data_IF_429725412602
#
_entry.id   IF_429725412602
#
_cell.length_a   1.000
_cell.length_b   1.000
_cell.length_c   1.000
_cell.angle_alpha   90.00
_cell.angle_beta   90.00
_cell.angle_gamma   90.00
#
_symmetry.space_group_name_H-M   'P 1'
#
loop_
_entity.id
_entity.type
_entity.pdbx_description
1 polymer ?
#
# COMPACT_ATOMS: atom_id res chain seq x y z
N UNK A 1 40.09 20.07 -10.95
CA UNK A 1 39.15 20.31 -10.72
C UNK A 1 38.56 21.82 -9.70
N UNK A 2 37.58 22.41 -10.29
CA UNK A 2 37.16 23.70 -9.58
C UNK A 2 36.37 23.68 -8.71
N UNK A 3 36.48 24.01 -7.33
CA UNK A 3 35.50 23.78 -6.20
C UNK A 3 33.90 24.19 -6.28
N UNK A 4 34.01 25.51 -7.03
CA UNK A 4 32.72 25.93 -7.90
C UNK A 4 32.18 24.50 -8.64
N UNK A 5 32.75 24.04 -9.32
CA UNK A 5 32.55 23.18 -10.00
C UNK A 5 31.69 22.31 -9.29
N UNK A 6 32.35 21.71 -8.63
CA UNK A 6 32.00 20.41 -7.81
C UNK A 6 30.73 20.42 -6.73
N UNK A 7 30.59 21.76 -6.67
CA UNK A 7 29.27 22.40 -5.46
C UNK A 7 28.03 22.24 -6.52
N UNK A 8 28.42 22.65 -7.82
CA UNK A 8 27.36 22.37 -8.79
C UNK A 8 26.96 21.20 -9.17
N UNK A 9 27.65 20.73 -9.42
CA UNK A 9 27.36 18.89 -9.79
C UNK A 9 26.93 17.95 -8.70
N UNK A 10 26.71 19.00 -7.53
CA UNK A 10 26.22 18.16 -5.91
C UNK A 10 25.47 18.56 -6.06
N UNK A 11 24.81 19.56 -6.04
CA UNK A 11 23.72 20.03 -6.62
C UNK A 11 22.83 20.06 -7.47
N UNK A 12 23.14 19.61 -8.76
CA UNK A 12 22.30 19.39 -9.88
C UNK A 12 22.16 17.68 -9.32
N UNK A 13 22.95 16.63 -8.93
CA UNK A 13 22.76 15.18 -8.16
C UNK A 13 21.31 15.32 -7.14
N UNK A 14 21.14 16.60 -6.04
CA UNK A 14 20.59 16.11 -4.96
C UNK A 14 19.43 16.19 -5.54
N UNK A 15 19.37 17.50 -7.06
CA UNK A 15 17.64 17.65 -7.49
C UNK A 15 17.44 16.40 -8.49
N UNK A 16 18.20 16.02 -9.13
CA UNK A 16 18.15 14.88 -9.83
C UNK A 16 17.02 13.45 -9.65
N UNK A 17 18.38 13.14 -8.00
CA UNK A 17 17.30 12.04 -6.95
C UNK A 17 16.45 12.36 -6.66
N UNK A 18 15.83 13.75 -5.82
CA UNK A 18 14.89 14.31 -5.29
C UNK A 18 13.40 13.98 -6.15
N UNK A 19 13.71 14.38 -7.54
CA UNK A 19 12.83 14.18 -8.54
C UNK A 19 12.45 12.72 -8.82
N UNK A 20 13.64 12.19 -9.38
CA UNK A 20 13.49 10.41 -9.61
C UNK A 20 13.03 9.72 -8.82
N UNK A 21 13.13 9.79 -7.05
CA UNK A 21 12.11 9.54 -5.76
C UNK A 21 10.90 10.27 -6.58
N UNK A 22 10.87 10.96 -6.35
CA UNK A 22 9.07 12.14 -6.47
C UNK A 22 8.58 11.05 -7.62
N UNK A 23 9.19 11.73 -9.41
CA UNK A 23 8.30 10.84 -10.15
C UNK A 23 8.19 9.06 -10.33
N UNK A 24 9.03 8.98 -9.31
CA UNK A 24 8.45 7.22 -9.42
C UNK A 24 7.45 6.86 -8.30
N UNK A 25 6.97 7.91 -7.36
CA UNK A 25 6.43 7.88 -6.47
C UNK A 25 4.17 9.02 -7.71
N UNK A 26 4.48 7.40 -8.10
CA UNK A 26 2.99 8.00 -9.35
C UNK A 26 2.13 7.21 -8.02
N UNK A 27 1.70 7.94 -7.43
CA UNK A 27 0.74 7.39 -6.27
C UNK A 27 -1.08 7.47 -6.21
N UNK A 28 -1.91 6.54 -6.34
CA UNK A 28 -2.78 6.70 -6.89
C UNK A 28 -3.75 7.92 -6.08
N UNK A 29 -4.62 8.57 -6.64
CA UNK A 29 -5.38 9.51 -6.43
C UNK A 29 -6.22 9.22 -5.50
N UNK A 30 -6.69 9.86 -4.45
CA UNK A 30 -6.92 9.73 -3.28
C UNK A 30 -8.42 9.64 -3.19
N UNK A 31 -8.90 10.05 -4.16
CA UNK A 31 -10.18 9.92 -4.67
C UNK A 31 -10.19 8.44 -5.47
N UNK A 32 -9.54 8.09 -5.78
CA UNK A 32 -9.55 6.47 -6.38
C UNK A 32 -9.34 5.14 -5.04
N UNK A 33 -8.55 5.83 -4.21
CA UNK A 33 -7.95 5.40 -3.24
C UNK A 33 -9.21 5.21 -1.75
N UNK A 34 -9.94 5.93 -1.89
CA UNK A 34 -11.46 5.88 -1.20
C UNK A 34 -12.29 5.42 -1.23
N UNK A 35 -12.69 5.70 -3.02
CA UNK A 35 -13.28 4.44 -3.86
C UNK A 35 -13.12 3.28 -3.94
N UNK A 36 -11.98 2.57 -3.91
CA UNK A 36 -11.82 1.69 -3.21
C UNK A 36 -11.75 0.91 -2.18
N UNK A 37 -11.26 1.55 -1.18
CA UNK A 37 -11.67 1.12 0.45
C UNK A 37 -13.16 1.10 0.38
N UNK A 38 -14.18 1.79 0.05
CA UNK A 38 -15.10 1.65 0.00
C UNK A 38 -15.66 0.19 -0.93
N UNK A 39 -15.34 0.40 -2.02
CA UNK A 39 -15.30 -0.91 -2.34
C UNK A 39 -15.14 -2.33 -1.86
N UNK A 40 -14.20 -2.29 -1.32
CA UNK A 40 -13.36 -3.53 -0.27
C UNK A 40 -14.40 -3.23 0.88
N UNK A 41 -15.03 -2.73 1.63
CA UNK A 41 -15.80 -2.80 2.36
C UNK A 41 -17.44 -3.23 2.26
N UNK A 42 -17.60 -3.30 1.26
CA UNK A 42 -18.86 -3.16 0.66
C UNK A 42 -18.71 -4.60 -0.09
N UNK A 43 -17.82 -5.38 -0.56
CA UNK A 43 -17.71 -6.50 -1.26
C UNK A 43 -17.73 -7.24 0.02
N UNK A 44 -16.07 -6.83 0.45
CA UNK A 44 -15.63 -8.23 1.67
C UNK A 44 -16.11 -7.98 2.34
N UNK A 45 -16.82 -9.35 2.96
CA UNK A 45 -17.48 -9.58 4.12
C UNK A 45 -16.37 -9.95 5.77
N UNK A 46 -15.70 -8.98 5.58
CA UNK A 46 -14.73 -8.92 6.80
C UNK A 46 -15.07 -8.57 8.03
N UNK A 47 -14.85 -8.97 9.37
CA UNK A 47 -15.32 -8.80 10.58
C UNK A 47 -14.78 -7.79 11.43
N UNK A 48 -13.93 -7.17 10.74
CA UNK A 48 -13.27 -5.82 11.29
C UNK A 48 -12.79 -4.91 9.99
N UNK A 49 -12.40 -4.19 9.21
CA UNK A 49 -11.87 -3.43 8.02
C UNK A 49 -11.10 -2.18 8.11
N UNK A 50 -10.63 -1.78 9.37
CA UNK A 50 -9.57 -0.47 9.13
C UNK A 50 -9.27 -0.84 7.42
N UNK A 51 -9.19 0.03 6.40
CA UNK A 51 -8.08 0.21 5.25
C UNK A 51 -7.42 1.54 5.47
N UNK A 52 -5.90 1.11 5.26
CA UNK A 52 -5.14 1.84 4.87
C UNK A 52 -4.01 1.45 3.77
N UNK A 53 -3.39 2.82 3.30
CA UNK A 53 -2.67 2.72 2.09
C UNK A 53 -1.12 3.26 2.15
N UNK A 54 -0.24 2.09 2.22
CA UNK A 54 1.21 2.42 1.68
C UNK A 54 1.92 2.99 0.36
N UNK A 55 2.01 3.88 0.31
CA UNK A 55 2.87 4.40 -0.63
C UNK A 55 1.78 4.29 -2.26
N UNK A 56 0.52 4.79 -1.97
CA UNK A 56 -0.42 4.86 -2.92
C UNK A 56 -0.92 3.12 -3.23
N UNK A 57 -0.04 2.40 -3.44
CA UNK A 57 -0.17 1.12 -4.42
C UNK A 57 -0.14 -0.11 -3.64
N UNK A 58 0.05 0.05 -2.26
CA UNK A 58 -0.01 -1.34 -1.49
C UNK A 58 -1.57 -0.92 -0.52
N UNK A 59 -2.37 -1.54 -0.36
CA UNK A 59 -3.75 -2.21 0.62
C UNK A 59 -3.40 -2.31 1.75
N UNK A 60 -3.56 -1.91 3.02
CA UNK A 60 -3.36 -3.18 3.91
C UNK A 60 -5.40 -3.25 4.57
N UNK A 61 -5.46 -4.47 5.00
CA UNK A 61 -6.59 -4.52 5.33
C UNK A 61 -6.85 -5.16 6.71
N UNK A 62 -6.73 -4.66 8.05
CA UNK A 62 -7.08 -4.94 9.28
C UNK A 62 -8.42 -5.94 9.47
N UNK A 63 -8.02 -7.46 9.96
CA UNK A 63 -9.17 -8.38 9.83
C UNK A 63 -9.54 -8.69 11.70
N UNK A 64 -10.41 -9.27 12.37
CA UNK A 64 -10.12 -10.24 13.71
C UNK A 64 -10.14 -11.17 13.26
N UNK A 65 -8.39 -11.88 13.97
CA UNK A 65 -8.49 -13.07 13.13
C UNK A 65 -9.45 -14.08 14.14
N UNK A 66 -9.74 -15.33 12.92
CA UNK A 66 -10.02 -16.41 13.39
C UNK A 66 -9.30 -17.45 13.34
N UNK A 67 -7.92 -17.24 13.25
CA UNK A 67 -6.85 -18.74 12.98
C UNK A 67 -6.57 -18.78 11.95
N UNK A 68 -7.65 -18.65 10.99
CA UNK A 68 -7.67 -18.80 9.67
C UNK A 68 -6.31 -17.61 8.30
N UNK A 69 -6.29 -18.41 7.49
CA UNK A 69 -5.20 -18.13 6.51
C UNK A 69 -6.34 -16.92 5.30
N UNK A 70 -5.99 -15.86 5.35
CA UNK A 70 -7.30 -14.59 4.63
C UNK A 70 -5.99 -14.64 3.32
N UNK A 71 -5.44 -15.20 2.58
CA UNK A 71 -4.90 -14.85 1.10
C UNK A 71 -6.19 -14.86 0.34
N UNK A 72 -7.36 -15.63 -0.08
CA UNK A 72 -8.57 -15.70 -0.62
C UNK A 72 -9.16 -14.19 -0.85
N UNK A 73 -9.16 -13.39 0.32
CA UNK A 73 -9.72 -12.16 0.84
C UNK A 73 -8.59 -11.42 -0.08
N UNK A 74 -7.27 -11.41 0.62
CA UNK A 74 -6.56 -11.18 -0.30
C UNK A 74 -6.53 -10.65 -1.65
N UNK A 75 -6.42 -11.63 -2.33
CA UNK A 75 -7.12 -11.94 -3.99
C UNK A 75 -8.12 -11.57 -4.13
N UNK A 76 -9.62 -11.46 -3.91
CA UNK A 76 -10.61 -10.63 -4.03
C UNK A 76 -10.66 -8.80 -3.78
N UNK A 77 -9.60 -8.82 -3.25
CA UNK A 77 -9.21 -7.36 -3.10
C UNK A 77 -8.50 -7.00 -4.08
N UNK A 78 -7.55 -7.37 -4.46
CA UNK A 78 -6.89 -7.54 -5.52
C UNK A 78 -7.44 -7.36 -7.07
N UNK A 79 -8.42 -8.18 -7.06
CA UNK A 79 -9.26 -8.13 -8.29
C UNK A 79 -10.33 -6.99 -7.67
N UNK A 80 -10.53 -5.95 -6.71
CA UNK A 80 -11.07 -4.92 -6.93
C UNK A 80 -10.31 -3.72 -7.29
N UNK A 81 -8.61 -3.98 -6.87
CA UNK A 81 -7.93 -2.72 -6.95
C UNK A 81 -7.38 -2.84 -8.68
N UNK A 82 -7.19 -3.91 -9.43
CA UNK A 82 -6.79 -4.36 -10.57
C UNK A 82 -8.40 -3.67 -11.58
N UNK A 83 -9.71 -3.58 -11.08
CA UNK A 83 -10.57 -3.45 -11.64
C UNK A 83 -10.99 -1.52 -11.70
N UNK A 84 -10.41 -1.06 -10.97
CA UNK A 84 -10.45 0.48 -10.61
C UNK A 84 -8.39 1.13 -10.93
N UNK A 85 -8.10 -0.11 -11.97
CA UNK A 85 -6.93 0.77 -12.75
C UNK A 85 -5.82 0.98 -12.46
N UNK A 86 -5.47 0.17 -10.47
CA UNK A 86 -4.24 0.17 -9.94
C UNK A 86 -3.32 -0.61 -10.42
N UNK A 87 -2.15 -0.40 -10.66
CA UNK A 87 -1.17 -1.03 -11.04
C UNK A 87 0.59 -0.66 -10.95
N UNK A 88 1.32 -1.07 -10.33
CA UNK A 88 1.29 -2.63 -9.75
C UNK A 88 0.13 -2.24 -8.55
N UNK A 89 -0.04 -3.20 -7.90
CA UNK A 89 -0.92 -3.21 -6.46
C UNK A 89 -0.67 -4.81 -5.95
N UNK A 90 -0.33 -4.27 -4.50
CA UNK A 90 -0.60 -5.30 -3.32
C UNK A 90 -1.63 -4.97 -2.57
N UNK A 91 -1.68 -6.44 -1.79
CA UNK A 91 -2.80 -6.73 -0.99
C UNK A 91 -2.03 -7.22 0.86
N UNK A 92 -2.33 -6.54 1.45
CA UNK A 92 -1.91 -7.13 2.99
C UNK A 92 -2.73 -7.35 4.15
N UNK A 93 -3.28 -8.78 4.55
CA UNK A 93 -4.81 -8.66 5.38
C UNK A 93 -3.48 -8.69 6.48
N UNK A 94 -4.13 -7.99 7.70
CA UNK A 94 -3.42 -8.30 9.38
C UNK A 94 -4.29 -8.51 10.15
N UNK A 95 -3.79 -8.98 11.20
CA UNK A 95 -4.76 -9.34 13.05
C UNK A 95 -4.57 -8.38 13.33
N UNK A 96 -5.56 -7.31 13.51
CA UNK A 96 -5.90 -6.26 14.32
C UNK A 96 -6.04 -6.31 16.00
N UNK A 97 -6.03 -7.55 16.49
CA UNK A 97 -6.12 -7.67 17.97
C UNK A 97 -4.65 -7.82 18.69
N UNK A 98 -3.63 -8.03 17.88
CA UNK A 98 -2.65 -8.67 17.89
C UNK A 98 -1.80 -7.26 18.02
N UNK A 99 -1.99 -5.92 17.20
CA UNK A 99 -1.36 -5.07 17.35
C UNK A 99 -1.56 -4.18 18.66
N UNK A 100 -2.43 -4.51 19.40
CA UNK A 100 -3.31 -3.82 20.94
C UNK A 100 -2.07 -3.78 21.84
N UNK A 101 -1.72 -5.20 21.55
CA UNK A 101 -1.10 -6.31 22.80
C UNK A 101 0.74 -6.12 22.70
N UNK A 102 1.33 -6.80 21.53
CA UNK A 102 2.68 -6.21 21.25
C UNK A 102 3.14 -5.52 20.31
N UNK A 103 2.89 -4.07 19.86
CA UNK A 103 2.91 -3.05 18.71
C UNK A 103 3.72 -4.10 17.04
N UNK A 104 3.37 -5.51 17.10
CA UNK A 104 3.98 -6.59 16.18
C UNK A 104 2.54 -6.45 15.65
N UNK A 105 2.99 -6.24 14.02
CA UNK A 105 2.47 -6.67 13.02
C UNK A 105 2.09 -7.47 12.61
N UNK A 106 1.04 -8.34 12.91
CA UNK A 106 0.77 -9.95 12.27
C UNK A 106 0.16 -10.29 10.96
N UNK A 107 0.66 -10.23 10.04
CA UNK A 107 0.17 -10.50 8.30
C UNK A 107 -0.35 -11.80 8.83
N UNK A 108 -1.57 -11.69 8.07
CA UNK A 108 -2.41 -13.17 8.13
C UNK A 108 -2.63 -13.36 6.56
N UNK A 109 -2.47 -12.75 6.11
CA UNK A 109 -2.77 -12.80 4.19
C UNK A 109 -1.90 -11.89 3.49
N UNK A 110 -1.62 -11.95 2.26
CA UNK A 110 -1.20 -11.20 1.23
C UNK A 110 -1.18 -11.73 0.03
N UNK A 111 -1.55 -10.94 -0.91
CA UNK A 111 -1.85 -10.90 -2.86
C UNK A 111 -0.73 -10.01 -3.40
N UNK A 112 0.00 -10.26 -4.22
CA UNK A 112 0.37 -9.47 -5.24
C UNK A 112 -1.02 -9.53 -6.98
N UNK A 113 -1.30 -8.28 -7.45
CA UNK A 113 -1.90 -8.29 -8.10
C UNK A 113 -1.78 -8.10 -9.42
N UNK A 114 -1.82 -9.45 -9.85
CA UNK A 114 -1.48 -9.68 -11.34
C UNK A 114 -2.25 -10.19 -12.36
#
# INVERSE_FOLDING_TARGET
MNKRLMVLILIALSIGVTWYIESARKEVPAEVRDKVAAEVLQKLDLPAQPVWWDKGHRLGIGVIPDGSNRNAEARDACSIMLQNGITPAEVEVFDVLQIQNDDDWVQIGAARCE
#
